data_IF_426770372492
#
_entry.id   IF_426770372492
#
_cell.length_a   1.000
_cell.length_b   1.000
_cell.length_c   1.000
_cell.angle_alpha   90.00
_cell.angle_beta   90.00
_cell.angle_gamma   90.00
#
_symmetry.space_group_name_H-M   'P 1'
#
loop_
_entity.id
_entity.type
_entity.pdbx_description
1 polymer ?
#
# COMPACT_ATOMS: atom_id res chain seq x y z
N UNK A 1 27.50 57.58 6.60
CA UNK A 1 28.57 56.70 6.57
C UNK A 1 28.49 56.22 8.26
N UNK A 2 28.43 54.58 8.03
CA UNK A 2 28.56 53.33 8.97
C UNK A 2 26.81 53.49 9.58
N UNK A 3 26.02 52.35 9.43
CA UNK A 3 25.71 51.08 10.42
C UNK A 3 25.65 50.03 9.69
N UNK A 4 26.81 49.10 9.79
CA UNK A 4 25.95 47.57 10.99
C UNK A 4 25.22 46.90 10.18
N UNK A 5 26.13 46.04 10.16
CA UNK A 5 25.77 44.48 9.94
C UNK A 5 24.73 43.80 10.30
N UNK A 6 23.47 43.29 9.34
CA UNK A 6 22.59 42.28 9.53
C UNK A 6 22.92 41.23 8.93
N UNK A 7 23.69 40.23 9.83
CA UNK A 7 24.00 38.59 8.99
C UNK A 7 22.58 38.14 9.01
N UNK A 8 21.75 37.89 8.31
CA UNK A 8 21.10 37.21 8.03
C UNK A 8 21.34 35.94 7.90
N UNK A 9 21.81 35.01 8.94
CA UNK A 9 21.73 33.55 8.77
C UNK A 9 20.40 32.88 8.26
N UNK A 10 20.67 32.58 6.93
CA UNK A 10 19.60 32.10 5.76
C UNK A 10 19.83 30.26 6.60
N UNK A 11 19.16 29.84 7.92
CA UNK A 11 18.89 28.92 7.99
C UNK A 11 17.82 28.22 6.87
N UNK A 12 18.74 27.33 5.50
CA UNK A 12 18.06 27.27 4.64
C UNK A 12 17.63 25.64 4.93
N UNK A 13 16.40 25.03 5.02
CA UNK A 13 16.02 23.94 5.58
C UNK A 13 16.12 22.69 4.66
N UNK A 14 16.89 22.29 4.77
CA UNK A 14 17.70 21.23 4.08
C UNK A 14 15.93 20.00 4.29
N UNK A 15 15.11 19.90 3.61
CA UNK A 15 13.64 19.32 3.44
C UNK A 15 13.95 17.76 2.91
N UNK A 16 14.70 16.69 4.15
CA UNK A 16 14.74 15.40 3.68
C UNK A 16 13.74 14.61 2.86
N UNK A 17 14.02 14.41 1.87
CA UNK A 17 13.44 13.41 0.34
C UNK A 17 13.09 11.79 1.54
N UNK A 18 12.05 12.04 2.29
CA UNK A 18 11.49 10.94 3.10
C UNK A 18 10.79 9.85 1.38
N UNK A 19 12.15 9.31 0.92
CA UNK A 19 11.66 8.01 0.41
C UNK A 19 11.07 6.98 0.91
N UNK A 20 9.73 7.15 1.14
CA UNK A 20 8.93 6.09 1.42
C UNK A 20 8.70 5.36 -0.04
N UNK A 21 9.36 4.13 0.23
CA UNK A 21 9.13 2.55 -0.48
C UNK A 21 7.54 2.40 -1.27
N UNK A 22 7.51 2.97 -1.99
CA UNK A 22 6.14 2.88 -2.80
C UNK A 22 5.89 1.25 -3.26
N UNK A 23 4.72 0.59 -2.94
CA UNK A 23 4.47 -0.45 -3.89
C UNK A 23 4.31 -0.41 -4.99
N UNK A 24 4.98 -1.65 -5.40
CA UNK A 24 4.94 -1.73 -7.10
C UNK A 24 3.32 -1.42 -7.51
N UNK A 25 3.45 -0.42 -8.79
CA UNK A 25 2.14 -0.89 -9.57
C UNK A 25 2.04 -1.74 -9.92
N UNK A 26 0.62 -2.74 -9.85
CA UNK A 26 0.36 -3.41 -11.03
C UNK A 26 0.49 -3.42 -12.49
N UNK A 27 0.50 -4.47 -13.29
CA UNK A 27 1.27 -4.23 -14.74
C UNK A 27 0.23 -5.45 -15.08
N UNK A 28 0.29 -5.33 -16.47
CA UNK A 28 -0.11 -6.51 -17.88
C UNK A 28 0.35 -8.13 -17.59
N UNK A 29 1.82 -7.91 -17.09
CA UNK A 29 1.97 -9.24 -16.44
C UNK A 29 1.53 -9.67 -15.23
N UNK A 30 1.32 -9.16 -13.84
CA UNK A 30 0.96 -9.57 -13.27
C UNK A 30 -0.46 -9.62 -13.49
N UNK A 31 -1.16 -8.75 -14.17
CA UNK A 31 -3.03 -9.55 -14.48
C UNK A 31 -2.47 -11.13 -15.24
N UNK A 32 -1.88 -11.11 -16.05
CA UNK A 32 -1.53 -12.65 -16.66
C UNK A 32 -1.16 -13.69 -15.66
N UNK A 33 -0.48 -13.37 -14.66
CA UNK A 33 -0.32 -14.64 -13.57
C UNK A 33 -1.35 -14.32 -12.61
N UNK A 34 -2.23 -13.29 -12.44
CA UNK A 34 -3.38 -13.04 -11.65
C UNK A 34 -4.74 -14.29 -12.01
N UNK A 35 -5.32 -13.91 -13.99
CA UNK A 35 -5.55 -14.82 -14.53
C UNK A 35 -5.38 -16.43 -14.42
N UNK A 36 -4.06 -16.54 -13.99
CA UNK A 36 -4.19 -18.43 -13.49
C UNK A 36 -4.96 -18.60 -12.12
N UNK A 37 -5.07 -18.11 -11.27
CA UNK A 37 -5.72 -18.31 -10.14
C UNK A 37 -6.98 -17.82 -10.03
N UNK A 38 -7.65 -16.32 -10.79
CA UNK A 38 -8.50 -15.07 -10.45
C UNK A 38 -9.21 -15.21 -12.57
N UNK A 39 -9.61 -16.07 -13.28
CA UNK A 39 -10.30 -15.89 -14.79
C UNK A 39 -10.80 -15.26 -15.42
N UNK A 40 -11.39 -14.36 -14.45
CA UNK A 40 -12.19 -12.88 -14.40
C UNK A 40 -11.30 -12.01 -14.47
N UNK A 41 -10.37 -12.23 -13.73
CA UNK A 41 -9.22 -10.84 -13.30
C UNK A 41 -9.13 -9.76 -14.34
N UNK A 42 -9.14 -8.14 -14.00
CA UNK A 42 -8.81 -6.90 -15.12
C UNK A 42 -7.63 -6.45 -14.07
N UNK A 43 -7.06 -5.17 -14.89
CA UNK A 43 -6.25 -4.48 -14.32
C UNK A 43 -6.44 -3.68 -13.28
N UNK A 44 -7.97 -3.16 -13.85
CA UNK A 44 -8.53 -2.26 -12.90
C UNK A 44 -9.29 -2.69 -12.15
N UNK A 45 -9.14 -4.09 -11.53
CA UNK A 45 -9.66 -4.58 -10.32
C UNK A 45 -8.43 -4.96 -9.56
N UNK A 46 -6.86 -5.18 -10.09
CA UNK A 46 -5.62 -4.80 -9.17
C UNK A 46 -5.56 -3.70 -9.05
N UNK A 47 -5.99 -2.39 -9.71
CA UNK A 47 -5.53 -1.10 -9.23
C UNK A 47 -6.09 -0.80 -8.31
N UNK A 48 -7.45 -0.90 -8.61
CA UNK A 48 -8.61 -0.68 -6.81
C UNK A 48 -7.98 -1.52 -5.70
N UNK A 49 -7.41 -2.67 -5.78
CA UNK A 49 -6.79 -3.50 -4.87
C UNK A 49 -5.51 -2.91 -4.43
N UNK A 50 -4.94 -2.62 -5.40
CA UNK A 50 -3.92 -2.09 -4.69
C UNK A 50 -4.21 -0.52 -3.74
N UNK A 51 -4.87 0.22 -4.58
CA UNK A 51 -5.92 1.49 -3.86
C UNK A 51 -6.21 1.34 -2.51
N UNK A 52 -7.09 0.39 -1.92
CA UNK A 52 -7.66 -0.67 -1.29
C UNK A 52 -6.66 -0.41 0.10
N UNK A 53 -5.40 -1.13 -0.49
CA UNK A 53 -4.29 -1.76 0.16
C UNK A 53 -3.70 -0.23 0.86
N UNK A 54 -3.40 0.23 0.16
CA UNK A 54 -2.35 1.79 0.02
C UNK A 54 -3.21 2.67 1.38
N UNK A 55 -4.75 2.84 1.09
CA UNK A 55 -5.42 3.96 1.54
C UNK A 55 -6.07 3.26 3.25
N UNK A 56 -6.06 1.69 3.45
CA UNK A 56 -7.02 1.66 4.71
C UNK A 56 -5.70 0.27 4.95
N UNK A 57 -4.80 -0.43 4.53
CA UNK A 57 -3.64 -0.83 5.30
C UNK A 57 -2.55 0.33 6.09
N UNK A 58 -2.31 1.44 5.33
CA UNK A 58 -1.35 2.01 5.98
C UNK A 58 -1.73 2.90 7.38
N UNK A 59 -3.15 3.10 7.66
CA UNK A 59 -3.46 4.26 8.84
C UNK A 59 -3.51 3.52 10.25
N UNK A 60 -2.70 2.32 10.49
CA UNK A 60 -1.99 2.02 11.36
C UNK A 60 -0.56 1.62 11.15
N UNK A 61 -0.30 1.07 10.67
CA UNK A 61 1.47 0.75 10.15
C UNK A 61 1.48 0.86 9.00
N UNK A 62 2.70 0.60 8.45
CA UNK A 62 3.25 0.66 7.08
C UNK A 62 2.81 -0.70 6.57
N UNK A 63 2.19 -0.61 4.98
CA UNK A 63 1.91 -1.96 4.22
C UNK A 63 3.49 -2.63 4.11
N UNK A 64 3.34 -3.96 4.01
CA UNK A 64 4.13 -4.62 3.64
C UNK A 64 3.79 -5.07 2.42
N UNK A 65 5.16 -5.43 1.79
CA UNK A 65 5.06 -6.24 0.49
C UNK A 65 4.76 -7.06 -0.05
N UNK A 66 3.56 -7.50 -0.65
CA UNK A 66 2.66 -8.61 -0.98
C UNK A 66 4.04 -9.97 -1.24
N UNK A 67 4.92 -9.70 -1.84
CA UNK A 67 5.67 -10.25 -2.11
C UNK A 67 6.26 -11.31 -0.89
N UNK A 68 6.29 -10.72 0.26
CA UNK A 68 6.84 -11.56 1.56
C UNK A 68 5.42 -11.81 2.46
N UNK A 69 4.64 -12.18 1.95
CA UNK A 69 3.15 -12.77 2.39
C UNK A 69 3.55 -14.23 1.99
N UNK A 70 2.95 -15.09 3.16
CA UNK A 70 2.62 -16.35 3.21
C UNK A 70 1.48 -17.06 3.31
N UNK A 71 0.67 -18.50 3.30
CA UNK A 71 -0.58 -19.07 3.40
C UNK A 71 -0.74 -18.42 4.77
N UNK A 72 -0.12 -18.84 5.57
CA UNK A 72 -0.43 -17.62 7.13
C UNK A 72 -0.58 -16.57 7.06
N UNK A 73 0.01 -16.04 6.17
CA UNK A 73 -0.53 -14.54 6.06
C UNK A 73 -1.85 -14.34 5.59
N UNK A 74 -2.24 -15.04 4.56
CA UNK A 74 -3.38 -14.98 4.39
C UNK A 74 -4.58 -15.80 4.55
N UNK A 75 -4.00 -16.65 5.65
CA UNK A 75 -5.38 -17.24 6.37
C UNK A 75 -5.80 -17.13 7.50
N UNK A 76 -4.60 -15.94 8.49
CA UNK A 76 -4.81 -15.71 9.61
C UNK A 76 -4.63 -14.25 9.60
N UNK A 77 -3.30 -13.84 9.26
CA UNK A 77 -3.01 -12.42 9.87
C UNK A 77 -3.67 -11.73 8.92
N UNK A 78 -3.89 -11.15 7.98
CA UNK A 78 -4.53 -10.14 7.06
C UNK A 78 -6.03 -10.38 7.87
N UNK A 79 -6.95 -11.60 7.85
CA UNK A 79 -8.34 -11.52 8.37
C UNK A 79 -7.97 -11.23 9.91
N UNK A 80 -6.87 -11.34 10.94
CA UNK A 80 -6.89 -10.76 12.10
C UNK A 80 -6.63 -9.01 11.92
N UNK A 81 -5.79 -8.43 10.68
CA UNK A 81 -5.32 -7.03 10.92
C UNK A 81 -7.40 -6.71 10.58
N UNK A 82 -7.90 -7.12 9.47
CA UNK A 82 -9.21 -6.66 9.01
C UNK A 82 -9.78 -6.01 10.07
N UNK A 83 -9.79 -6.96 11.09
CA UNK A 83 -10.67 -7.33 12.38
C UNK A 83 -10.34 -6.04 13.30
N UNK A 84 -8.85 -6.18 13.51
CA UNK A 84 -8.41 -4.96 14.53
C UNK A 84 -8.85 -3.37 13.60
N UNK A 85 -8.70 -3.45 12.51
CA UNK A 85 -8.94 -2.17 11.73
C UNK A 85 -10.16 -2.13 12.21
N UNK A 86 -11.28 -3.00 11.61
CA UNK A 86 -12.30 -2.87 11.84
C UNK A 86 -13.40 -1.78 13.33
N UNK A 87 -12.70 -2.55 14.22
CA UNK A 87 -12.39 -2.29 15.64
C UNK A 87 -11.46 -0.61 16.20
N UNK A 88 -11.11 -0.29 15.16
CA UNK A 88 -10.81 0.81 15.31
C UNK A 88 -11.74 1.77 14.32
N UNK A 89 -12.63 1.75 13.89
CA UNK A 89 -13.70 2.41 12.82
C UNK A 89 -13.41 2.59 11.41
N UNK A 90 -12.53 1.38 11.27
CA UNK A 90 -11.66 1.46 9.33
C UNK A 90 -12.75 0.59 9.04
N UNK A 91 -13.50 0.81 7.88
CA UNK A 91 -14.55 -0.08 7.08
C UNK A 91 -14.06 -0.81 5.88
N UNK A 92 -14.44 -1.80 5.63
CA UNK A 92 -14.72 -2.55 4.44
C UNK A 92 -15.53 -2.95 3.70
N UNK A 93 -15.88 -3.08 2.61
CA UNK A 93 -17.03 -3.31 2.08
C UNK A 93 -16.50 -4.78 1.30
N UNK A 94 -17.40 -6.06 0.96
CA UNK A 94 -16.88 -7.06 0.34
C UNK A 94 -16.42 -6.86 -0.80
N UNK A 95 -16.86 -5.77 -1.42
CA UNK A 95 -15.78 -5.44 -2.78
C UNK A 95 -14.75 -5.14 -2.68
N UNK A 96 -14.06 -4.05 -1.64
CA UNK A 96 -13.09 -3.66 -1.21
C UNK A 96 -12.12 -4.81 -0.57
N UNK A 97 -12.59 -5.52 0.26
CA UNK A 97 -11.40 -7.10 0.95
C UNK A 97 -11.36 -7.90 -0.49
N UNK A 98 -12.50 -7.87 -1.46
CA UNK A 98 -11.91 -9.04 -2.52
C UNK A 98 -11.16 -8.55 -3.42
N UNK A 99 -11.22 -7.54 -4.19
CA UNK A 99 -10.50 -6.68 -4.56
C UNK A 99 -8.70 -6.80 -4.18
N UNK A 100 -8.81 -6.00 -3.09
CA UNK A 100 -7.62 -6.69 -2.24
C UNK A 100 -6.71 -7.66 -2.23
N UNK A 101 -7.49 -8.55 -2.32
CA UNK A 101 -7.31 -9.83 -1.93
C UNK A 101 -6.53 -10.41 -3.11
N UNK A 102 -7.27 -10.51 -3.61
CA UNK A 102 -7.26 -10.64 -5.40
C UNK A 102 -5.96 -9.97 -5.79
N UNK A 103 -5.66 -8.58 -5.18
CA UNK A 103 -4.38 -7.98 -5.84
C UNK A 103 -3.19 -8.36 -4.54
N UNK A 104 -3.04 -8.98 -3.44
CA UNK A 104 -2.44 -9.14 -2.32
C UNK A 104 -1.88 -10.80 -3.20
N UNK A 105 -2.97 -11.75 -3.58
CA UNK A 105 -2.50 -12.84 -4.04
C UNK A 105 -1.73 -12.76 -5.39
N UNK A 106 -2.20 -11.87 -6.36
CA UNK A 106 -1.44 -11.58 -7.72
C UNK A 106 0.10 -10.93 -7.38
N UNK A 107 -0.17 -9.97 -6.65
CA UNK A 107 1.15 -9.41 -6.46
C UNK A 107 2.60 -10.01 -5.64
N UNK A 108 1.86 -11.27 -5.13
CA UNK A 108 2.80 -12.46 -3.86
C UNK A 108 3.29 -13.46 -4.99
N UNK A 109 2.53 -13.40 -6.22
CA UNK A 109 3.52 -14.32 -7.91
C UNK A 109 4.67 -13.88 -8.01
N UNK A 110 5.80 -14.62 -7.54
CA UNK A 110 7.24 -13.86 -8.45
C UNK A 110 6.88 -14.42 -10.36
#
# INVERSE_FOLDING_TARGET
MKTKNVIVTMAASLFLLACSAALDIPTETNLEKGKAIYPDLTLAQLQEGKKVYEEKCTLCHKAKNPKHFTEKTFSQTIPAMINKASKKGITFTENEKEVMMRYLKTMNIE
#
